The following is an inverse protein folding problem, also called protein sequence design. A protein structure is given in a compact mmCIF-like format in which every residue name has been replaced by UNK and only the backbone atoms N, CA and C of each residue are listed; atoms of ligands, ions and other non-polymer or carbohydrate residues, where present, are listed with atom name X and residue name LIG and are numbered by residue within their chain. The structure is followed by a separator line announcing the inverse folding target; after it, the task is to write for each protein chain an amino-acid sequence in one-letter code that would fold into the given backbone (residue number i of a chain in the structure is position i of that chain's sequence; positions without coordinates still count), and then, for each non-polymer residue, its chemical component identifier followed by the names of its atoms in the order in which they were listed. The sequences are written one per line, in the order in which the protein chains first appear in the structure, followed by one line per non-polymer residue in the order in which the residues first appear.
data_IF_480125322798
#
_entry.id   IF_480125322798
#
_cell.length_a   1.000
_cell.length_b   1.000
_cell.length_c   1.000
_cell.angle_alpha   90.00
_cell.angle_beta   90.00
_cell.angle_gamma   90.00
#
_symmetry.space_group_name_H-M   'P 1'
#
loop_
_entity.id
_entity.type
_entity.pdbx_description
1 polymer ?
#
# COMPACT_ATOMS: atom_id res chain seq x y z
N UNK A 1 9.47 35.37 -18.12
CA UNK A 1 9.75 35.51 -16.78
C UNK A 1 10.44 34.38 -16.55
N UNK A 2 11.98 34.89 -15.50
CA UNK A 2 12.60 33.83 -15.33
C UNK A 2 12.76 33.45 -13.84
N UNK A 3 12.96 32.33 -13.26
CA UNK A 3 12.84 32.07 -12.01
C UNK A 3 13.08 32.89 -11.35
N UNK A 4 14.43 33.52 -11.21
CA UNK A 4 15.10 34.10 -10.57
C UNK A 4 14.76 35.75 -10.40
N UNK A 5 13.73 35.89 -11.23
CA UNK A 5 12.62 37.25 -11.12
C UNK A 5 11.69 36.99 -9.86
N UNK A 6 11.06 35.69 -10.15
CA UNK A 6 10.13 35.55 -8.79
C UNK A 6 10.22 35.65 -7.50
N UNK A 7 11.88 35.40 -7.32
CA UNK A 7 12.21 35.22 -6.51
C UNK A 7 12.70 37.05 -5.30
N UNK A 8 12.29 37.74 -6.17
CA UNK A 8 12.86 38.75 -5.92
C UNK A 8 11.51 39.89 -5.74
N UNK A 9 10.11 38.69 -5.96
CA UNK A 9 8.64 39.55 -5.45
C UNK A 9 8.59 39.95 -4.48
N UNK A 10 8.73 41.04 -3.86
CA UNK A 10 8.35 41.14 -2.02
C UNK A 10 6.89 41.90 -1.88
N UNK A 11 6.02 42.30 -2.99
CA UNK A 11 4.65 42.86 -3.22
C UNK A 11 3.56 42.37 -3.72
N UNK A 12 2.68 41.55 -2.94
CA UNK A 12 1.87 40.72 -3.32
C UNK A 12 1.04 40.87 -4.67
N UNK A 13 0.67 42.01 -4.52
CA UNK A 13 0.53 43.59 -5.11
C UNK A 13 0.78 42.95 -6.68
N UNK A 14 2.08 42.72 -7.05
CA UNK A 14 2.50 42.76 -8.33
C UNK A 14 2.73 41.25 -9.22
N UNK A 15 2.11 40.11 -8.20
CA UNK A 15 2.14 39.45 -8.85
C UNK A 15 0.82 38.18 -7.77
N UNK A 16 -0.65 38.39 -8.65
CA UNK A 16 -1.62 38.03 -8.21
C UNK A 16 -2.78 37.33 -9.30
N UNK A 17 -3.66 36.99 -9.14
CA UNK A 17 -4.59 36.18 -10.28
C UNK A 17 -4.93 37.21 -11.39
N UNK A 18 -4.63 38.14 -10.83
CA UNK A 18 -5.11 39.76 -11.42
C UNK A 18 -4.07 39.91 -12.63
N UNK A 19 -2.98 40.14 -12.35
CA UNK A 19 -2.09 40.75 -13.14
C UNK A 19 -0.95 39.76 -13.78
N UNK A 20 -0.87 38.20 -13.23
CA UNK A 20 -0.12 37.31 -13.89
C UNK A 20 -0.24 37.23 -15.29
N UNK A 21 -1.79 37.27 -16.10
CA UNK A 21 -1.93 36.74 -17.13
C UNK A 21 -1.03 37.93 -18.06
N UNK A 22 -1.18 39.29 -17.48
CA UNK A 22 -0.17 40.20 -18.18
C UNK A 22 1.12 40.28 -18.10
N UNK A 23 1.46 39.95 -17.04
CA UNK A 23 2.71 39.64 -16.85
C UNK A 23 3.76 38.21 -17.59
N UNK A 24 2.71 37.10 -17.77
CA UNK A 24 3.24 36.04 -18.16
C UNK A 24 3.23 36.57 -19.82
N UNK A 25 3.13 37.71 -20.27
CA UNK A 25 2.32 37.61 -21.87
C UNK A 25 3.79 38.99 -22.01
N UNK A 26 4.24 39.44 -21.19
CA UNK A 26 4.99 40.34 -21.73
C UNK A 26 6.43 40.00 -20.98
N UNK A 27 6.88 39.16 -20.36
CA UNK A 27 8.35 38.98 -19.70
C UNK A 27 8.34 37.73 -20.20
N UNK A 28 7.34 36.60 -20.43
CA UNK A 28 7.22 35.35 -20.61
C UNK A 28 6.27 34.38 -19.70
N UNK A 29 6.30 33.13 -20.05
CA UNK A 29 6.22 32.13 -19.00
C UNK A 29 7.76 31.18 -18.29
N UNK A 30 7.86 31.58 -17.12
CA UNK A 30 9.07 30.82 -16.09
C UNK A 30 9.12 29.15 -16.43
N UNK A 31 7.50 28.59 -17.24
CA UNK A 31 7.40 27.48 -16.83
C UNK A 31 7.50 26.51 -18.31
N UNK A 32 7.43 27.35 -19.22
CA UNK A 32 7.91 27.46 -20.95
C UNK A 32 8.86 26.50 -20.94
N UNK A 33 9.82 26.44 -20.36
CA UNK A 33 11.05 25.65 -20.56
C UNK A 33 10.55 23.75 -19.86
N UNK A 34 9.76 24.40 -18.81
CA UNK A 34 9.17 22.99 -17.88
C UNK A 34 8.52 21.63 -19.08
N UNK A 35 7.87 21.96 -19.80
CA UNK A 35 7.63 20.90 -21.44
C UNK A 35 9.01 20.56 -21.35
N UNK A 36 9.86 20.98 -21.75
CA UNK A 36 11.21 20.50 -22.55
C UNK A 36 11.33 19.56 -21.66
N UNK A 37 11.43 19.40 -20.21
CA UNK A 37 11.77 18.36 -19.14
C UNK A 37 10.58 17.21 -19.12
N UNK A 38 8.92 17.47 -20.00
CA UNK A 38 8.18 16.42 -19.52
C UNK A 38 9.04 15.04 -20.11
N UNK A 39 8.58 13.81 -19.26
CA UNK A 39 9.22 12.73 -19.86
C UNK A 39 7.97 12.05 -20.33
N UNK A 40 7.67 11.48 -21.65
CA UNK A 40 5.99 10.93 -22.27
C UNK A 40 5.94 9.82 -20.76
N UNK A 41 4.61 10.30 -20.52
CA UNK A 41 3.83 9.16 -19.77
C UNK A 41 4.28 8.30 -20.15
N UNK A 42 4.30 7.14 -19.41
CA UNK A 42 4.76 5.96 -19.53
C UNK A 42 2.90 5.14 -19.53
N UNK A 43 2.47 4.96 -20.98
CA UNK A 43 1.25 4.58 -21.22
C UNK A 43 1.52 3.09 -21.95
N UNK A 44 2.85 3.05 -22.63
CA UNK A 44 3.39 1.62 -23.36
C UNK A 44 3.10 0.87 -22.25
N UNK A 45 2.53 -0.26 -21.83
CA UNK A 45 2.36 -1.23 -21.64
C UNK A 45 3.98 -1.83 -21.84
N UNK A 46 4.53 -1.93 -20.69
CA UNK A 46 5.78 -3.01 -20.59
C UNK A 46 5.14 -4.35 -21.22
N UNK A 47 6.16 -4.57 -22.37
CA UNK A 47 6.25 -6.17 -22.58
C UNK A 47 6.11 -6.94 -21.63
N UNK A 48 5.19 -8.00 -20.99
CA UNK A 48 4.72 -8.87 -19.85
C UNK A 48 5.93 -9.76 -20.18
N UNK A 49 7.11 -9.78 -19.67
CA UNK A 49 8.24 -10.59 -20.09
C UNK A 49 7.38 -12.11 -19.36
N UNK A 50 7.39 -12.78 -20.51
CA UNK A 50 6.91 -14.29 -19.97
C UNK A 50 7.33 -14.61 -18.68
N UNK A 51 6.23 -14.41 -17.60
CA UNK A 51 6.46 -14.97 -16.32
C UNK A 51 6.78 -16.08 -16.44
N UNK A 52 7.64 -16.78 -15.23
CA UNK A 52 8.38 -18.10 -14.98
C UNK A 52 6.97 -18.49 -13.88
N UNK A 53 6.18 -19.46 -14.51
CA UNK A 53 4.96 -19.49 -13.57
C UNK A 53 5.31 -20.51 -12.28
N UNK A 54 5.43 -19.47 -10.76
CA UNK A 54 5.96 -20.19 -9.88
C UNK A 54 4.91 -21.94 -9.67
N UNK A 55 5.51 -22.41 -9.69
CA UNK A 55 4.84 -23.82 -9.50
C UNK A 55 4.11 -24.07 -8.37
N UNK A 56 2.60 -24.40 -8.27
CA UNK A 56 1.74 -24.41 -7.10
C UNK A 56 2.42 -25.03 -5.90
N UNK A 57 2.95 -24.40 -4.84
CA UNK A 57 3.03 -25.24 -3.77
C UNK A 57 2.07 -26.21 -3.37
N UNK A 58 2.29 -27.87 -4.03
CA UNK A 58 1.24 -28.94 -3.57
C UNK A 58 1.10 -29.33 -1.94
N UNK A 59 1.78 -28.84 -1.44
CA UNK A 59 1.65 -28.76 0.11
C UNK A 59 0.89 -27.57 1.03
N UNK A 60 -0.14 -28.58 0.74
CA UNK A 60 -1.24 -27.03 1.86
C UNK A 60 -0.69 -27.48 3.36
N UNK A 61 -0.25 -26.64 4.08
CA UNK A 61 0.03 -26.95 5.04
C UNK A 61 -1.08 -26.43 6.38
N UNK A 62 -1.15 -27.39 7.24
CA UNK A 62 -2.45 -27.30 8.29
C UNK A 62 -3.44 -26.69 9.34
N UNK A 63 -4.16 -26.42 9.61
CA UNK A 63 -4.79 -26.01 10.74
C UNK A 63 -3.40 -25.30 11.82
N UNK A 64 -2.60 -26.06 12.26
CA UNK A 64 -1.39 -25.96 12.97
C UNK A 64 -0.69 -24.71 12.55
N UNK A 65 -1.01 -23.88 11.43
CA UNK A 65 -0.20 -22.37 11.19
C UNK A 65 -0.95 -21.71 11.76
N UNK A 66 -2.31 -21.81 11.97
CA UNK A 66 -3.22 -20.99 12.31
C UNK A 66 -4.27 -21.10 13.76
N UNK A 67 -3.28 -22.13 14.35
CA UNK A 67 -3.64 -21.88 15.80
C UNK A 67 -3.44 -20.94 17.04
N UNK A 68 -2.63 -20.36 16.82
CA UNK A 68 -2.39 -19.05 17.45
C UNK A 68 -3.35 -17.93 16.88
N UNK A 69 -3.81 -17.98 15.49
CA UNK A 69 -4.39 -16.57 15.41
C UNK A 69 -5.89 -17.21 15.86
N UNK A 70 -6.50 -18.63 15.59
CA UNK A 70 -7.71 -19.11 16.56
C UNK A 70 -7.81 -18.91 17.85
N UNK A 71 -6.51 -19.21 18.88
CA UNK A 71 -6.65 -18.60 20.03
C UNK A 71 -7.04 -17.31 20.39
N UNK A 72 -6.21 -16.36 19.38
CA UNK A 72 -6.88 -14.84 19.62
C UNK A 72 -8.15 -14.21 19.31
N UNK A 73 -8.82 -15.17 18.14
CA UNK A 73 -10.20 -14.74 18.21
C UNK A 73 -11.31 -15.26 18.75
N UNK A 74 -12.77 -14.23 18.83
CA UNK A 74 -13.79 -14.59 19.34
C UNK A 74 -14.82 -14.85 18.06
N UNK A 75 -14.92 -15.20 16.73
CA UNK A 75 -15.56 -15.03 15.96
C UNK A 75 -17.12 -14.95 16.03
N UNK A 76 -17.74 -15.10 17.66
CA UNK A 76 -18.93 -14.93 17.87
C UNK A 76 -18.76 -13.44 17.76
N UNK A 77 -17.80 -12.74 17.96
CA UNK A 77 -17.88 -11.14 18.26
C UNK A 77 -17.42 -10.27 17.13
N UNK A 78 -16.45 -10.91 16.26
CA UNK A 78 -15.41 -10.06 15.21
C UNK A 78 -16.17 -10.91 13.86
N UNK A 79 -16.50 -9.65 12.92
CA UNK A 79 -16.40 -10.10 11.33
C UNK A 79 -15.18 -10.96 10.85
N UNK A 80 -14.27 -11.03 11.72
CA UNK A 80 -12.87 -12.14 11.10
C UNK A 80 -13.21 -13.28 10.67
N UNK A 81 -13.15 -13.85 9.60
CA UNK A 81 -12.71 -14.83 8.97
C UNK A 81 -12.22 -15.82 9.90
N UNK A 82 -12.74 -17.39 9.64
CA UNK A 82 -12.67 -18.55 10.81
C UNK A 82 -10.95 -18.74 10.03
N UNK A 83 -10.12 -19.55 10.49
CA UNK A 83 -9.07 -20.23 10.07
C UNK A 83 -9.91 -21.77 9.45
N UNK A 84 -9.83 -21.05 8.13
CA UNK A 84 -9.88 -21.92 7.07
C UNK A 84 -9.01 -22.67 6.28
N UNK A 85 -8.54 -23.88 5.94
CA UNK A 85 -7.31 -23.84 4.95
C UNK A 85 -8.04 -23.94 3.48
N UNK A 86 -7.04 -23.19 3.08
CA UNK A 86 -7.62 -22.86 1.37
C UNK A 86 -6.59 -22.73 0.45
N UNK A 87 -6.76 -23.23 -0.96
CA UNK A 87 -5.65 -23.16 -2.01
C UNK A 87 -5.78 -22.03 -2.87
N UNK A 88 -4.29 -21.68 -3.03
CA UNK A 88 -4.05 -20.77 -3.43
C UNK A 88 -2.45 -20.85 -4.89
N UNK A 89 -2.26 -19.70 -5.64
CA UNK A 89 -0.88 -19.86 -6.19
C UNK A 89 0.39 -20.25 -5.43
N UNK A 90 0.37 -19.75 -3.99
CA UNK A 90 1.52 -19.09 -3.34
C UNK A 90 2.26 -17.74 -3.27
N UNK A 91 1.36 -16.83 -3.80
CA UNK A 91 1.71 -15.20 -4.63
C UNK A 91 0.69 -14.71 -4.34
N UNK A 92 -0.32 -14.64 -3.49
CA UNK A 92 -1.09 -13.07 -3.54
C UNK A 92 -0.47 -12.51 -2.36
N UNK A 93 -0.53 -10.89 -2.72
CA UNK A 93 -0.56 -10.59 -1.28
C UNK A 93 -1.39 -9.40 -1.07
N UNK A 94 -1.57 -8.96 0.34
CA UNK A 94 -2.53 -7.73 0.45
C UNK A 94 -1.49 -6.80 1.43
N UNK A 95 -1.97 -5.61 1.45
CA UNK A 95 -1.43 -4.23 2.13
C UNK A 95 -2.91 -3.69 3.12
N UNK A 96 -3.13 -3.90 4.01
CA UNK A 96 -3.93 -3.65 5.17
C UNK A 96 -3.91 -2.23 5.83
N UNK A 97 -4.49 -1.23 5.65
CA UNK A 97 -4.25 0.42 6.13
C UNK A 97 -4.80 -0.26 7.79
N UNK A 98 -5.06 -0.19 8.79
CA UNK A 98 -5.09 -0.48 10.13
C UNK A 98 -5.27 0.41 11.03
N UNK A 99 -7.11 1.41 11.07
CA UNK A 99 -7.03 2.45 12.58
C UNK A 99 -7.09 1.43 13.64
N UNK A 100 -6.16 1.10 14.73
CA UNK A 100 -6.47 0.34 16.00
C UNK A 100 -5.96 1.32 16.85
N UNK A 101 -5.59 1.07 17.72
CA UNK A 101 -5.29 2.18 18.67
C UNK A 101 -3.80 3.31 18.28
N UNK A 102 -3.16 2.67 17.11
CA UNK A 102 -2.52 3.34 16.15
C UNK A 102 -2.53 3.15 14.96
N UNK A 103 -2.64 4.18 14.15
CA UNK A 103 -2.78 4.03 12.61
C UNK A 103 -1.59 3.03 12.79
N UNK A 104 -1.27 2.18 11.66
CA UNK A 104 -0.46 1.32 11.19
C UNK A 104 -0.58 0.47 9.75
N UNK A 105 -0.37 -0.35 9.10
CA UNK A 105 -0.22 -1.13 7.96
C UNK A 105 -0.03 -2.31 8.36
N UNK A 106 -1.07 -3.81 8.09
CA UNK A 106 -0.28 -5.13 7.93
C UNK A 106 0.09 -5.52 6.32
N UNK A 107 1.08 -6.06 6.56
CA UNK A 107 1.39 -6.52 5.14
C UNK A 107 1.39 -7.89 5.31
N UNK A 108 1.04 -8.24 4.01
CA UNK A 108 0.52 -9.94 4.54
C UNK A 108 0.91 -10.69 3.44
N UNK A 109 1.44 -11.73 3.40
CA UNK A 109 2.08 -12.51 1.86
C UNK A 109 1.47 -13.57 1.91
N UNK A 110 1.14 -14.48 0.88
CA UNK A 110 0.26 -15.72 0.84
C UNK A 110 1.79 -17.16 1.20
N UNK A 111 2.03 -17.53 1.98
CA UNK A 111 2.77 -18.92 2.21
C UNK A 111 1.93 -19.88 2.53
N UNK A 112 2.42 -21.16 1.74
CA UNK A 112 1.65 -22.54 2.22
C UNK A 112 0.68 -23.08 2.76
N UNK A 113 -0.29 -22.04 1.71
CA UNK A 113 -1.79 -21.91 2.28
C UNK A 113 -2.38 -20.59 3.39
N UNK A 114 -1.35 -20.34 3.81
CA UNK A 114 -1.47 -19.01 5.04
C UNK A 114 -0.76 -17.83 4.72
N UNK A 115 -1.58 -16.45 5.62
CA UNK A 115 -0.55 -15.31 5.15
C UNK A 115 0.06 -15.07 6.36
N UNK A 116 1.49 -14.95 5.99
CA UNK A 116 2.61 -14.78 6.93
C UNK A 116 2.50 -13.28 6.62
N UNK A 117 2.65 -12.69 7.96
CA UNK A 117 2.16 -11.66 8.31
C UNK A 117 2.65 -10.32 9.24
N UNK A 118 2.97 -9.15 8.83
CA UNK A 118 3.78 -7.88 9.58
C UNK A 118 3.06 -6.73 10.01
N UNK A 119 3.39 -6.57 11.50
CA UNK A 119 2.63 -5.33 11.33
C UNK A 119 3.87 -3.86 11.10
N UNK A 120 3.77 -2.78 10.64
CA UNK A 120 4.21 -1.91 10.03
C UNK A 120 3.94 -0.33 10.62
N UNK A 121 4.37 0.15 11.61
CA UNK A 121 3.99 0.74 12.69
C UNK A 121 4.13 2.08 11.54
N UNK A 122 5.02 2.48 10.70
CA UNK A 122 5.38 4.03 9.94
C UNK A 122 4.70 3.36 8.44
N UNK A 123 4.15 2.41 8.37
CA UNK A 123 3.75 1.62 6.23
C UNK A 123 4.91 1.49 5.62
N UNK A 124 4.30 1.49 4.52
CA UNK A 124 5.53 0.95 3.62
C UNK A 124 6.56 2.38 3.26
N UNK A 125 7.37 2.17 2.77
CA UNK A 125 8.80 3.12 2.61
C UNK A 125 7.97 3.91 1.01
N UNK A 126 7.97 5.00 0.85
CA UNK A 126 7.28 5.77 -0.31
C UNK A 126 7.95 6.20 -1.05
N UNK A 127 9.82 5.42 -1.09
CA UNK A 127 11.18 5.48 -1.86
C UNK A 127 11.91 4.38 -1.93
N UNK A 128 12.76 3.58 -2.40
CA UNK A 128 13.82 3.01 -1.70
C UNK A 128 14.76 3.16 -1.03
N UNK A 129 15.49 2.33 -0.22
CA UNK A 129 16.74 2.60 0.63
C UNK A 129 16.10 3.34 1.77
N UNK A 130 14.94 3.63 2.26
CA UNK A 130 14.62 3.46 3.78
C UNK A 130 13.86 2.28 3.92
N UNK A 131 14.44 2.06 5.25
CA UNK A 131 14.24 0.80 6.19
C UNK A 131 12.72 1.40 7.12
N UNK A 132 11.92 0.26 6.98
CA UNK A 132 11.05 0.27 7.81
C UNK A 132 11.00 -1.00 8.75
N UNK A 133 10.52 -0.63 10.11
CA UNK A 133 10.24 -1.75 10.76
C UNK A 133 8.93 -2.57 9.99
N UNK A 134 9.08 -3.77 10.26
CA UNK A 134 8.13 -4.69 10.19
C UNK A 134 8.01 -5.94 11.38
N UNK A 135 7.08 -6.06 12.12
CA UNK A 135 6.89 -6.61 13.42
C UNK A 135 5.72 -7.87 13.09
N UNK A 136 6.93 -8.69 12.97
CA UNK A 136 6.19 -10.36 12.65
C UNK A 136 4.95 -10.31 13.77
N UNK A 137 3.81 -10.54 12.87
CA UNK A 137 2.34 -10.98 14.11
C UNK A 137 2.18 -12.43 13.74
N UNK A 138 0.99 -13.20 14.04
CA UNK A 138 0.42 -14.11 13.55
C UNK A 138 -0.06 -14.55 12.01
N UNK A 139 0.02 -15.97 11.69
CA UNK A 139 -0.61 -16.02 10.25
C UNK A 139 -1.92 -15.79 10.40
N UNK A 140 -2.31 -15.43 9.10
CA UNK A 140 -3.93 -15.33 8.94
C UNK A 140 -4.84 -15.92 7.93
N UNK A 141 -5.52 -16.73 7.86
CA UNK A 141 -6.48 -17.29 6.80
C UNK A 141 -5.82 -16.23 5.54
N UNK A 142 -6.41 -17.01 4.61
CA UNK A 142 -6.64 -16.37 3.01
C UNK A 142 -7.55 -15.40 2.63
N UNK A 143 -8.98 -16.30 3.19
CA UNK A 143 -9.73 -14.98 3.67
C UNK A 143 -9.62 -14.23 4.00
N UNK A 144 -8.77 -13.64 4.69
CA UNK A 144 -8.37 -12.15 5.32
C UNK A 144 -7.42 -11.34 3.94
N UNK A 145 -7.09 -12.10 2.93
CA UNK A 145 -6.77 -10.90 1.60
C UNK A 145 -7.84 -10.06 1.31
N UNK A 146 -9.29 -10.68 1.61
CA UNK A 146 -10.51 -9.50 0.86
C UNK A 146 -11.02 -8.93 2.02
N UNK A 147 -10.51 -9.38 3.22
CA UNK A 147 -11.67 -8.83 4.28
C UNK A 147 -11.10 -6.96 4.54
N UNK A 148 -12.70 -6.36 4.84
CA UNK A 148 -12.19 -4.85 4.92
C UNK A 148 -13.12 -4.69 6.08
N UNK A 149 -13.20 -4.07 6.77
CA UNK A 149 -14.32 -3.80 7.93
C UNK A 149 -13.67 -3.17 9.41
N UNK A 150 -14.89 -3.40 10.46
CA UNK A 150 -15.03 -2.64 11.94
C UNK A 150 -14.38 -4.14 12.44
N UNK A 151 -13.49 -4.46 13.05
CA UNK A 151 -13.33 -5.18 14.26
C UNK A 151 -13.57 -4.64 15.51
N UNK A 152 -14.24 -5.25 16.16
CA UNK A 152 -15.32 -4.24 17.62
C UNK A 152 -14.20 -4.04 18.56
N UNK A 153 -14.27 -2.89 18.87
CA UNK A 153 -13.64 -2.43 20.10
C UNK A 153 -13.64 -3.66 21.32
N UNK A 154 -12.57 -3.54 21.86
CA UNK A 154 -11.69 -4.48 22.77
C UNK A 154 -11.68 -5.81 22.51
N UNK A 155 -12.01 -6.46 20.81
CA UNK A 155 -11.13 -7.64 20.25
C UNK A 155 -9.89 -7.31 19.73
N UNK A 156 -9.07 -8.56 19.75
CA UNK A 156 -7.39 -8.29 19.37
C UNK A 156 -7.24 -7.42 18.19
N UNK A 157 -6.49 -6.32 17.66
CA UNK A 157 -6.75 -5.83 16.35
C UNK A 157 -8.11 -5.10 16.68
N UNK A 158 -8.56 -4.59 17.54
CA UNK A 158 -9.87 -3.58 17.35
C UNK A 158 -9.93 -2.55 16.97
N UNK A 159 -10.78 -2.16 15.87
CA UNK A 159 -10.11 -0.78 14.99
C UNK A 159 -11.12 -1.21 13.24
N UNK A 160 -11.17 0.33 12.48
CA UNK A 160 -11.16 0.17 11.23
C UNK A 160 -9.98 -0.45 10.45
N UNK A 161 -10.56 -1.40 9.39
CA UNK A 161 -9.25 -2.22 8.41
C UNK A 161 -9.99 -1.91 7.35
N UNK A 162 -9.13 -1.51 6.01
CA UNK A 162 -9.27 -1.54 4.77
C UNK A 162 -7.84 -2.01 3.66
N UNK A 163 -8.59 -2.25 2.52
CA UNK A 163 -7.18 -2.78 1.71
C UNK A 163 -6.82 -1.50 1.25
N UNK A 164 -5.64 -1.07 1.54
CA UNK A 164 -4.45 -0.28 0.77
C UNK A 164 -4.03 -0.55 -0.61
N UNK A 165 -3.31 -1.84 -0.87
CA UNK A 165 -3.28 -2.33 -1.67
C UNK A 165 -3.38 -4.36 -1.85
N UNK A 166 -3.47 -4.79 -2.66
CA UNK A 166 -3.68 -6.34 -3.12
C UNK A 166 -3.62 -6.66 -4.39
N UNK A 167 -2.18 -7.72 -5.04
CA UNK A 167 -2.17 -8.12 -6.08
C UNK A 167 -1.47 -9.34 -5.74
N UNK A 168 -0.28 -9.61 -6.92
CA UNK A 168 0.82 -10.63 -6.67
C UNK A 168 1.59 -10.12 -6.62
N UNK A 169 2.81 -11.51 -5.77
CA UNK A 169 4.38 -10.93 -5.92
C UNK A 169 5.37 -12.31 -6.56
N UNK A 170 6.34 -11.93 -6.73
CA UNK A 170 7.42 -13.12 -7.24
C UNK A 170 8.63 -12.82 -6.35
N UNK A 171 8.83 -14.11 -5.94
CA UNK A 171 10.27 -14.35 -5.38
C UNK A 171 11.32 -14.65 -6.31
N UNK A 172 12.12 -13.81 -6.37
CA UNK A 172 13.38 -13.68 -7.84
C UNK A 172 14.77 -14.25 -7.03
#
# INVERSE_FOLDING_TARGET
MQWEQLNEVDDPSIFNIQTVVDLVKSEGDAWEGMAAYSAFLHTQPRPQTQLKSVKPSRKYKTPEKLERYDQKRRFTKTPEPQPETAEGLGNAFVVHRHHASRLHYDLRLEHDGALKSWAVPKGLPPRPGIKRLAVAVEDHPMKYLDFEGEIPKGEYGGGMMWKFARGRYEIT
#
